data_IF_573838860119
#
_entry.id   IF_573838860119
#
_cell.length_a   1.000
_cell.length_b   1.000
_cell.length_c   1.000
_cell.angle_alpha   90.00
_cell.angle_beta   90.00
_cell.angle_gamma   90.00
#
_symmetry.space_group_name_H-M   'P 1'
#
loop_
_entity.id
_entity.type
_entity.pdbx_description
1 polymer ?
#
# COMPACT_ATOMS: atom_id res chain seq x y z
N UNK A 1 13.34 10.47 25.88
CA UNK A 1 12.13 9.52 25.88
C UNK A 1 11.11 9.50 24.96
N UNK A 2 9.91 8.46 25.08
CA UNK A 2 9.25 8.21 24.51
C UNK A 2 8.14 9.00 23.77
N UNK A 3 8.01 9.75 24.46
CA UNK A 3 7.62 11.25 24.62
C UNK A 3 8.28 12.61 23.48
N UNK A 4 9.76 12.33 23.63
CA UNK A 4 10.62 13.54 22.53
C UNK A 4 10.50 12.73 21.30
N UNK A 5 10.73 11.35 21.09
CA UNK A 5 10.39 10.56 19.61
C UNK A 5 8.90 10.89 19.34
N UNK A 6 7.91 11.61 19.83
CA UNK A 6 6.91 12.33 18.86
C UNK A 6 7.27 13.28 18.20
N UNK A 7 8.17 14.10 18.90
CA UNK A 7 8.58 15.38 18.15
C UNK A 7 9.15 15.05 17.05
N UNK A 8 10.06 13.74 17.29
CA UNK A 8 11.56 13.51 15.68
C UNK A 8 10.51 12.91 14.87
N UNK A 9 9.19 12.35 14.85
CA UNK A 9 8.56 11.32 14.19
C UNK A 9 7.41 12.80 13.55
N UNK A 10 6.93 13.74 14.36
CA UNK A 10 6.56 14.92 13.93
C UNK A 10 7.50 15.54 12.93
N UNK A 11 8.44 16.22 12.64
CA UNK A 11 9.61 16.70 12.00
C UNK A 11 9.66 15.66 11.31
N UNK A 12 9.66 14.01 10.96
CA UNK A 12 9.85 13.30 9.77
C UNK A 12 8.61 13.51 8.69
N UNK A 13 7.41 13.67 9.45
CA UNK A 13 6.45 13.91 8.78
C UNK A 13 6.48 15.18 7.73
N UNK A 14 6.71 16.54 8.37
CA UNK A 14 6.69 17.64 7.85
C UNK A 14 7.94 17.35 6.82
N UNK A 15 9.02 17.03 6.96
CA UNK A 15 10.15 16.95 6.19
C UNK A 15 10.00 16.35 4.30
N UNK A 16 8.89 15.39 4.95
CA UNK A 16 8.03 14.70 3.84
C UNK A 16 6.69 14.77 3.74
N UNK A 17 6.30 15.45 4.34
CA UNK A 17 4.99 16.51 3.94
C UNK A 17 3.77 15.25 4.03
N UNK A 18 3.96 14.53 4.50
CA UNK A 18 3.18 13.10 4.89
C UNK A 18 2.25 13.85 6.06
N UNK A 19 1.04 13.62 5.19
CA UNK A 19 -0.11 15.01 6.44
C UNK A 19 -1.25 13.61 7.11
N UNK A 20 -0.85 12.60 6.74
CA UNK A 20 -1.81 11.50 7.08
C UNK A 20 -1.29 10.18 7.44
N UNK A 21 -0.98 9.24 8.63
CA UNK A 21 -0.13 8.24 8.62
C UNK A 21 -0.80 7.12 9.24
N UNK A 22 -1.17 5.65 9.49
CA UNK A 22 -1.87 5.05 10.46
C UNK A 22 -0.56 3.67 10.22
N UNK A 23 -0.40 3.39 11.76
CA UNK A 23 0.03 2.01 12.35
C UNK A 23 -0.92 1.26 12.84
N UNK A 24 -0.94 0.19 12.39
CA UNK A 24 -1.90 -1.16 13.37
C UNK A 24 -2.69 -2.01 12.23
N UNK A 25 -3.71 -2.58 12.80
CA UNK A 25 -4.85 -3.41 12.11
C UNK A 25 -5.18 -2.87 11.29
N UNK A 26 -5.23 -3.43 9.92
CA UNK A 26 -6.01 -2.89 8.81
C UNK A 26 -7.11 -3.66 8.35
N UNK A 27 -8.28 -2.85 8.63
CA UNK A 27 -9.34 -3.32 8.20
C UNK A 27 -10.68 -2.50 6.55
N UNK A 28 -11.47 -2.86 5.86
CA UNK A 28 -12.01 -2.53 5.02
C UNK A 28 -12.70 -1.00 5.39
N UNK A 29 -13.40 -1.04 6.94
CA UNK A 29 -13.85 -0.15 7.47
C UNK A 29 -12.86 0.81 7.41
N UNK A 30 -11.88 0.77 8.25
CA UNK A 30 -10.58 1.82 8.76
C UNK A 30 -9.85 2.27 7.19
N UNK A 31 -9.93 1.84 6.23
CA UNK A 31 -10.08 2.24 5.39
C UNK A 31 -11.10 2.72 4.41
N UNK A 32 -12.00 3.25 4.36
CA UNK A 32 -13.04 4.07 4.29
C UNK A 32 -13.59 5.42 5.12
N UNK A 33 -12.64 5.06 6.27
CA UNK A 33 -12.43 6.44 7.39
C UNK A 33 -11.60 6.88 6.68
N UNK A 34 -10.25 6.56 6.81
CA UNK A 34 -8.71 6.86 5.99
C UNK A 34 -9.70 7.97 4.59
N UNK A 35 -9.97 7.14 4.17
CA UNK A 35 -10.44 7.72 2.82
C UNK A 35 -11.52 8.83 2.50
N UNK A 36 -12.35 8.60 3.69
CA UNK A 36 -13.34 9.84 3.80
C UNK A 36 -12.86 11.15 4.49
N UNK A 37 -11.74 11.05 5.54
CA UNK A 37 -10.60 12.27 5.97
C UNK A 37 -9.96 13.05 4.57
N UNK A 38 -9.38 11.52 4.15
CA UNK A 38 -8.04 12.08 2.99
C UNK A 38 -9.01 13.02 2.10
N UNK A 39 -10.00 12.48 1.71
CA UNK A 39 -11.30 13.05 0.51
C UNK A 39 -11.05 14.66 1.31
N UNK A 40 -11.71 15.16 2.27
CA UNK A 40 -11.96 16.16 3.00
C UNK A 40 -10.99 17.32 2.82
N UNK A 41 -9.83 16.54 3.22
CA UNK A 41 -8.45 17.33 3.47
C UNK A 41 -7.85 17.49 2.16
N UNK A 42 -8.41 16.89 1.00
CA UNK A 42 -7.75 17.30 -0.86
C UNK A 42 -8.45 18.03 -1.47
N UNK A 43 -9.69 17.97 -0.53
CA UNK A 43 -10.88 19.58 -1.31
C UNK A 43 -10.70 20.67 -0.79
N UNK A 44 -10.27 20.55 0.68
CA UNK A 44 -9.88 22.08 0.95
C UNK A 44 -8.22 22.45 0.50
N UNK A 45 -7.46 21.59 0.18
CA UNK A 45 -6.23 21.89 -0.73
C UNK A 45 -6.50 22.31 -2.15
N UNK A 46 -7.87 22.11 -2.28
CA UNK A 46 -8.54 22.37 -3.89
C UNK A 46 -7.64 21.56 -5.31
N UNK A 47 -7.93 20.47 -4.35
CA UNK A 47 -7.45 19.10 -5.43
C UNK A 47 -8.35 18.50 -6.23
N UNK A 48 -7.75 18.36 -7.59
CA UNK A 48 -8.68 18.15 -8.47
C UNK A 48 -10.06 16.50 -8.43
N UNK A 49 -11.20 16.45 -8.49
CA UNK A 49 -12.05 15.57 -8.19
C UNK A 49 -11.02 14.00 -8.84
N UNK A 50 -10.77 14.26 -10.08
CA UNK A 50 -9.75 13.32 -10.27
C UNK A 50 -9.17 12.61 -9.87
N UNK A 51 -8.37 13.91 -9.07
CA UNK A 51 -7.16 13.07 -8.53
C UNK A 51 -6.90 12.59 -6.90
N UNK A 52 -8.27 12.97 -6.29
CA UNK A 52 -8.96 12.80 -5.12
C UNK A 52 -9.56 11.11 -5.53
N UNK A 53 -10.39 10.38 -6.50
CA UNK A 53 -10.40 9.53 -7.01
C UNK A 53 -9.17 8.88 -6.90
N UNK A 54 -8.08 9.24 -8.22
CA UNK A 54 -6.71 8.50 -8.28
C UNK A 54 -5.85 8.06 -6.60
N UNK A 55 -5.70 8.76 -5.83
CA UNK A 55 -5.48 8.90 -4.84
C UNK A 55 -6.26 8.05 -3.71
N UNK A 56 -7.41 7.76 -3.67
CA UNK A 56 -8.49 6.87 -3.18
C UNK A 56 -8.26 5.67 -3.54
N UNK A 57 -8.15 5.62 -4.74
CA UNK A 57 -7.95 4.09 -5.69
C UNK A 57 -6.64 3.60 -4.72
N UNK A 58 -5.61 4.09 -4.99
CA UNK A 58 -4.44 3.88 -4.77
C UNK A 58 -3.84 3.29 -3.09
N UNK A 59 -4.67 4.47 -2.40
CA UNK A 59 -4.83 3.86 -1.19
C UNK A 59 -5.80 2.19 -0.80
N UNK A 60 -6.70 1.87 -1.22
CA UNK A 60 -7.41 0.94 -1.25
C UNK A 60 -6.50 -0.63 -2.01
N UNK A 61 -5.74 -0.02 -2.83
CA UNK A 61 -5.31 -1.36 -3.33
C UNK A 61 -3.93 -1.85 -2.38
N UNK A 62 -3.37 -0.62 -2.47
CA UNK A 62 -2.27 -0.70 -1.17
C UNK A 62 -3.12 -1.48 0.42
N UNK A 63 -3.78 -0.71 1.01
CA UNK A 63 -4.76 -1.43 1.99
C UNK A 63 -4.77 -3.45 1.59
N UNK A 64 -5.39 -3.48 0.62
CA UNK A 64 -5.69 -4.83 0.26
C UNK A 64 -4.49 -5.36 0.15
N UNK A 65 -3.44 -5.14 -0.37
CA UNK A 65 -2.37 -5.56 -0.03
C UNK A 65 -1.83 -6.15 1.10
N UNK A 66 -1.74 -4.87 2.46
CA UNK A 66 -1.25 -5.20 3.47
C UNK A 66 -2.12 -6.17 4.05
N UNK A 67 -3.49 -6.42 3.93
CA UNK A 67 -4.62 -7.26 4.26
C UNK A 67 -4.46 -8.68 3.54
N UNK A 68 -4.37 -8.69 2.37
CA UNK A 68 -3.60 -10.18 1.48
C UNK A 68 -2.28 -10.44 2.00
N UNK A 69 -1.16 -9.58 2.39
CA UNK A 69 0.23 -10.28 2.28
C UNK A 69 0.85 -9.71 3.96
N UNK A 70 -0.05 -9.30 4.70
CA UNK A 70 0.93 -9.15 5.84
C UNK A 70 0.95 -10.52 6.40
N UNK A 71 2.24 -10.96 7.20
CA UNK A 71 2.45 -12.27 7.71
C UNK A 71 2.01 -11.79 9.54
N UNK A 72 1.54 -10.35 9.56
CA UNK A 72 1.43 -10.17 11.07
C UNK A 72 -0.03 -10.14 10.64
N UNK A 73 -0.71 -10.89 11.71
CA UNK A 73 -2.10 -11.19 11.79
C UNK A 73 -2.46 -11.16 13.14
N UNK A 74 -3.66 -10.53 13.42
CA UNK A 74 -4.79 -10.98 14.43
C UNK A 74 -5.36 -12.62 14.42
N UNK A 75 -5.59 -13.44 15.96
CA UNK A 75 -6.12 -14.15 15.74
C UNK A 75 -7.69 -13.44 15.75
N UNK A 76 -8.20 -14.43 14.94
CA UNK A 76 -10.00 -14.29 14.66
C UNK A 76 -10.78 -14.87 16.20
N UNK A 77 -11.04 -13.94 16.47
CA UNK A 77 -12.11 -13.74 17.41
C UNK A 77 -12.97 -15.35 17.36
N UNK A 78 -13.19 -16.08 18.85
CA UNK A 78 -13.72 -17.27 18.62
C UNK A 78 -15.23 -16.94 18.31
N UNK A 79 -16.03 -16.30 18.42
CA UNK A 79 -17.35 -15.44 17.54
C UNK A 79 -17.21 -15.98 16.12
N UNK A 80 -16.28 -16.16 15.19
CA UNK A 80 -16.09 -16.06 13.93
C UNK A 80 -16.77 -15.65 13.17
N UNK A 81 -16.91 -14.26 13.52
CA UNK A 81 -18.16 -13.06 12.76
C UNK A 81 -16.65 -12.00 12.08
N UNK A 82 -15.92 -11.97 12.53
CA UNK A 82 -14.61 -10.99 11.94
C UNK A 82 -13.75 -11.80 11.20
N UNK A 83 -13.20 -11.49 9.89
CA UNK A 83 -12.48 -11.25 9.02
C UNK A 83 -10.57 -11.48 10.09
N UNK A 84 -9.46 -12.04 9.62
CA UNK A 84 -8.64 -11.85 9.95
C UNK A 84 -7.61 -10.68 10.13
N UNK A 85 -7.73 -9.52 10.96
CA UNK A 85 -7.27 -8.59 10.74
C UNK A 85 -5.74 -8.62 10.65
N UNK A 86 -5.05 -7.69 9.55
CA UNK A 86 -3.58 -7.99 8.87
C UNK A 86 -3.03 -6.40 9.43
N UNK A 87 -2.01 -6.41 10.20
CA UNK A 87 -0.95 -5.49 10.57
C UNK A 87 -0.30 -4.64 9.33
N UNK A 88 0.26 -3.52 9.50
CA UNK A 88 0.42 -2.65 8.87
C UNK A 88 0.80 -1.37 9.04
N UNK A 89 2.13 -0.62 8.04
CA UNK A 89 1.83 1.18 7.76
C UNK A 89 1.16 1.40 6.91
N UNK A 90 0.52 2.91 6.97
CA UNK A 90 -0.30 3.58 5.69
C UNK A 90 0.59 4.76 6.03
N UNK A 91 0.81 5.59 4.93
CA UNK A 91 0.96 7.04 4.91
C UNK A 91 0.49 7.81 3.86
N UNK A 92 0.19 8.60 3.55
CA UNK A 92 -0.29 9.80 2.78
C UNK A 92 0.22 10.56 2.82
N UNK A 93 1.29 11.56 1.47
CA UNK A 93 1.64 12.92 1.58
C UNK A 93 1.84 13.43 0.24
N UNK A 94 2.45 14.56 0.31
CA UNK A 94 2.22 15.09 -1.04
C UNK A 94 4.31 15.29 -1.53
N UNK A 95 4.30 15.25 -2.72
CA UNK A 95 5.72 15.11 -3.00
C UNK A 95 5.79 15.94 -4.47
N UNK A 96 6.98 16.84 -4.59
CA UNK A 96 6.70 17.43 -6.39
C UNK A 96 5.61 17.34 -7.01
N UNK A 97 4.87 18.33 -6.25
CA UNK A 97 3.25 18.59 -7.11
C UNK A 97 2.15 17.34 -6.79
N UNK A 98 2.43 16.15 -6.89
CA UNK A 98 1.41 15.03 -6.71
C UNK A 98 1.72 14.39 -5.13
N UNK A 99 0.34 13.45 -5.00
CA UNK A 99 0.04 12.73 -3.65
C UNK A 99 0.79 11.30 -4.06
N UNK A 100 0.99 10.96 -2.60
CA UNK A 100 1.81 9.64 -2.28
C UNK A 100 1.06 8.73 -1.76
N UNK A 101 0.98 7.74 -1.84
CA UNK A 101 0.75 6.74 -0.65
C UNK A 101 2.01 5.81 -0.94
N UNK A 102 2.21 5.48 0.79
CA UNK A 102 3.05 4.21 0.98
C UNK A 102 2.69 3.40 2.26
N UNK A 103 3.18 2.51 1.79
CA UNK A 103 2.43 1.38 2.59
C UNK A 103 3.50 0.52 3.24
N UNK A 104 3.87 -0.08 4.38
CA UNK A 104 4.53 -1.17 4.34
C UNK A 104 3.44 -2.31 5.54
N UNK A 105 4.59 -3.66 5.49
CA UNK A 105 3.95 -4.55 6.04
C UNK A 105 5.53 -5.83 6.04
N UNK A 106 4.98 -6.51 7.49
CA UNK A 106 5.92 -7.71 7.38
C UNK A 106 5.59 -8.97 6.71
N UNK A 107 6.26 -9.54 5.96
CA UNK A 107 6.06 -10.75 5.21
C UNK A 107 6.99 -11.75 5.17
N UNK A 108 6.68 -12.73 5.62
CA UNK A 108 7.49 -14.14 5.46
C UNK A 108 9.05 -13.88 4.42
N UNK A 109 10.08 -14.24 4.61
CA UNK A 109 11.65 -14.33 3.83
C UNK A 109 11.52 -15.20 2.65
N UNK A 110 11.28 -16.00 2.53
CA UNK A 110 10.14 -16.87 1.85
C UNK A 110 9.66 -16.34 0.38
N UNK A 111 8.77 -15.13 0.18
CA UNK A 111 8.04 -14.59 -0.34
C UNK A 111 9.09 -13.43 -0.74
N UNK A 112 9.88 -13.02 -0.54
CA UNK A 112 10.87 -11.23 -0.62
C UNK A 112 11.27 -11.86 -2.17
N UNK A 113 11.96 -12.64 -2.58
CA UNK A 113 12.47 -13.12 -4.20
C UNK A 113 11.23 -12.74 -5.15
N UNK A 114 10.09 -13.71 -4.49
CA UNK A 114 9.05 -13.69 -5.64
C UNK A 114 8.27 -12.12 -5.74
N UNK A 115 8.36 -11.29 -4.63
CA UNK A 115 7.59 -9.61 -4.61
C UNK A 115 8.64 -9.19 -5.85
N UNK A 116 10.32 -9.36 -5.35
CA UNK A 116 10.93 -8.38 -6.02
C UNK A 116 10.78 -8.66 -7.46
N UNK A 117 10.41 -9.85 -7.98
CA UNK A 117 10.70 -10.09 -9.08
C UNK A 117 9.39 -9.77 -9.75
N UNK A 118 8.61 -9.54 -9.17
CA UNK A 118 7.31 -9.20 -9.96
C UNK A 118 7.01 -7.56 -9.82
N UNK A 119 7.50 -7.36 -8.47
CA UNK A 119 7.49 -5.49 -9.04
C UNK A 119 8.75 -4.91 -9.86
N UNK A 120 9.84 -5.37 -10.04
CA UNK A 120 11.07 -5.23 -11.12
C UNK A 120 10.59 -5.30 -11.92
N UNK A 121 9.66 -6.42 -12.52
CA UNK A 121 9.32 -6.37 -13.86
C UNK A 121 7.91 -5.62 -13.96
N UNK A 122 7.08 -5.31 -13.17
CA UNK A 122 6.07 -3.99 -13.73
C UNK A 122 6.88 -2.44 -13.48
N UNK A 123 8.15 -2.40 -12.96
CA UNK A 123 8.79 -1.25 -12.63
C UNK A 123 9.37 -0.81 -13.99
N UNK A 124 10.07 -1.69 -15.05
CA UNK A 124 10.01 -1.98 -15.99
C UNK A 124 8.94 -1.62 -17.19
N UNK A 125 8.09 -1.62 -16.77
CA UNK A 125 6.86 -1.53 -17.96
C UNK A 125 6.53 -0.15 -18.45
N UNK A 126 6.29 -0.07 -19.13
CA UNK A 126 5.65 1.15 -19.96
C UNK A 126 3.91 1.54 -19.70
N UNK A 127 2.93 2.03 -20.20
CA UNK A 127 1.69 2.19 -19.61
C UNK A 127 0.84 0.84 -20.69
N UNK A 128 1.12 1.18 -22.15
CA UNK A 128 0.69 0.16 -23.00
C UNK A 128 0.95 -1.60 -22.15
N UNK A 129 2.20 -1.47 -22.32
CA UNK A 129 2.77 -3.13 -21.35
C UNK A 129 1.68 -3.14 -20.03
N UNK A 130 1.93 -2.07 -19.10
CA UNK A 130 1.16 -2.46 -18.04
C UNK A 130 -0.48 -2.94 -18.53
N UNK A 131 -0.68 -1.88 -19.35
CA UNK A 131 -2.35 -2.43 -19.66
C UNK A 131 -2.56 -3.54 -20.33
N UNK A 132 -1.44 -4.17 -21.09
CA UNK A 132 -1.67 -5.80 -21.71
C UNK A 132 -1.56 -6.58 -20.99
N UNK A 133 -0.42 -5.99 -19.82
CA UNK A 133 -0.16 -7.43 -18.84
C UNK A 133 -1.35 -7.81 -17.86
N UNK A 134 -2.28 -6.64 -17.45
CA UNK A 134 -3.20 -6.81 -16.81
C UNK A 134 -4.28 -7.32 -17.66
N UNK A 135 -4.36 -7.09 -18.82
CA UNK A 135 -5.58 -8.21 -19.66
C UNK A 135 -5.37 -9.37 -19.49
N UNK A 136 -4.21 -9.67 -20.28
CA UNK A 136 -3.36 -11.11 -19.63
C UNK A 136 -3.76 -11.92 -18.44
N UNK A 137 -2.81 -11.19 -17.74
CA UNK A 137 -2.91 -11.82 -15.97
C UNK A 137 -4.98 -11.84 -15.66
N UNK A 138 -5.65 -11.15 -15.72
CA UNK A 138 -7.45 -11.22 -15.72
C UNK A 138 -7.28 -12.21 -16.38
N UNK A 139 -7.38 -12.45 -17.86
CA UNK A 139 -7.84 -13.88 -18.47
C UNK A 139 -7.24 -14.98 -17.93
N UNK A 140 -5.81 -14.91 -17.54
CA UNK A 140 -5.05 -16.24 -17.00
C UNK A 140 -6.22 -16.74 -15.22
N UNK A 141 -6.71 -16.06 -14.83
CA UNK A 141 -7.44 -16.25 -13.20
C UNK A 141 -6.14 -16.03 -12.07
N UNK A 142 -6.79 -16.51 -11.06
CA UNK A 142 -5.94 -16.05 -9.92
C UNK A 142 -4.98 -17.45 -9.67
N UNK A 143 -3.45 -17.37 -10.01
CA UNK A 143 -2.36 -18.48 -9.39
C UNK A 143 -2.60 -19.12 -8.42
N UNK A 144 -2.40 -20.26 -8.96
CA UNK A 144 -2.12 -21.11 -7.12
C UNK A 144 -1.45 -19.96 -5.97
N UNK A 145 -1.92 -20.48 -5.33
CA UNK A 145 -1.53 -19.55 -4.10
C UNK A 145 -1.61 -18.13 -4.17
N UNK A 146 -2.57 -17.91 -4.73
CA UNK A 146 -2.60 -16.22 -5.17
C UNK A 146 -3.77 -16.24 -4.08
N UNK A 147 -3.80 -15.61 -2.79
CA UNK A 147 -4.79 -14.93 -2.22
C UNK A 147 -5.50 -13.54 -2.40
N UNK A 148 -5.74 -13.45 -3.90
CA UNK A 148 -5.61 -12.00 -4.37
C UNK A 148 -6.05 -11.81 -5.64
N UNK A 149 -5.97 -12.75 -6.45
CA UNK A 149 -5.72 -12.60 -8.04
C UNK A 149 -4.46 -12.28 -8.48
N UNK A 150 -3.67 -12.07 -7.49
CA UNK A 150 -2.02 -11.45 -8.18
C UNK A 150 -2.44 -9.79 -9.00
N UNK A 151 -3.11 -9.07 -8.71
CA UNK A 151 -3.39 -7.86 -9.60
C UNK A 151 -3.18 -6.52 -8.95
N UNK A 152 -3.26 -6.74 -7.71
CA UNK A 152 -2.87 -5.40 -6.95
C UNK A 152 -1.68 -4.85 -7.50
N UNK A 153 -0.46 -5.54 -7.47
CA UNK A 153 0.96 -4.92 -7.79
C UNK A 153 0.30 -4.06 -8.92
N UNK A 154 0.08 -4.90 -9.92
CA UNK A 154 0.03 -4.30 -11.57
C UNK A 154 -1.48 -3.39 -11.45
N UNK A 155 -2.05 -3.20 -10.74
CA UNK A 155 -3.61 -2.37 -10.56
C UNK A 155 -2.51 -1.00 -9.84
N UNK A 156 -1.64 -1.20 -8.58
CA UNK A 156 -0.87 -0.09 -8.17
C UNK A 156 -0.05 0.67 -9.44
N UNK A 157 0.84 -0.18 -9.94
CA UNK A 157 1.68 -0.06 -11.26
C UNK A 157 1.01 1.04 -12.76
N UNK A 158 -0.11 0.78 -12.86
CA UNK A 158 -0.79 0.80 -13.54
C UNK A 158 -1.66 2.43 -13.47
N UNK A 159 -1.55 2.43 -11.82
CA UNK A 159 -2.37 4.03 -11.58
C UNK A 159 -1.34 4.70 -11.36
N UNK A 160 0.07 4.44 -10.95
CA UNK A 160 1.43 5.45 -10.68
C UNK A 160 1.81 6.25 -12.19
N UNK A 161 2.09 7.64 -11.52
CA UNK A 161 2.47 8.37 -12.76
C UNK A 161 3.97 8.36 -13.10
N UNK A 162 4.61 7.22 -11.90
CA UNK A 162 5.86 7.40 -12.00
C UNK A 162 6.07 5.93 -12.01
N UNK A 163 7.32 5.43 -11.97
CA UNK A 163 7.74 3.74 -11.84
C UNK A 163 7.39 3.48 -10.05
N UNK A 164 7.04 2.45 -9.51
CA UNK A 164 6.94 1.97 -8.28
C UNK A 164 8.23 2.07 -7.49
N UNK A 165 7.87 2.72 -6.59
CA UNK A 165 9.36 2.55 -5.72
C UNK A 165 9.29 1.44 -4.49
N UNK A 166 10.01 0.65 -4.12
CA UNK A 166 9.66 -0.75 -2.61
C UNK A 166 11.11 -0.79 -2.36
N UNK A 167 10.91 -1.35 -1.23
CA UNK A 167 12.20 -1.98 -0.92
C UNK A 167 11.68 -3.52 0.47
N UNK A 168 12.62 -3.73 0.71
CA UNK A 168 12.50 -5.50 1.43
C UNK A 168 13.87 -4.90 2.28
N UNK A 169 13.39 -5.00 3.66
CA UNK A 169 14.07 -4.50 4.95
C UNK A 169 14.22 -5.77 5.85
N UNK A 170 15.26 -6.54 5.48
CA UNK A 170 15.14 -8.02 6.98
C UNK A 170 15.17 -7.72 7.99
N UNK A 171 14.30 -8.17 8.91
CA UNK A 171 13.80 -7.99 10.25
C UNK A 171 14.87 -8.73 11.22
N UNK A 172 14.48 -10.53 10.70
CA UNK A 172 14.97 -11.91 11.61
C UNK A 172 14.92 -13.15 10.44
N UNK A 173 15.14 -13.99 11.41
CA UNK A 173 15.51 -15.12 10.25
C UNK A 173 14.14 -15.50 9.73
N UNK A 174 13.13 -15.21 9.77
CA UNK A 174 11.76 -15.27 9.63
C UNK A 174 11.26 -14.60 8.51
N UNK A 175 11.04 -13.30 9.11
CA UNK A 175 10.57 -12.21 8.44
C UNK A 175 11.40 -10.97 8.36
N UNK A 176 11.01 -10.78 6.71
CA UNK A 176 11.33 -8.50 6.23
C UNK A 176 9.78 -8.12 6.30
N UNK A 177 10.46 -6.90 6.60
CA UNK A 177 9.47 -5.22 6.11
C UNK A 177 9.19 -5.17 4.94
N UNK A 178 8.31 -5.12 4.18
CA UNK A 178 8.00 -4.72 2.71
C UNK A 178 7.40 -3.13 2.32
N UNK A 179 7.99 -2.52 1.97
CA UNK A 179 7.69 -1.39 1.73
C UNK A 179 7.59 -0.86 0.41
N UNK A 180 6.37 0.02 0.06
CA UNK A 180 6.01 -0.08 -1.31
C UNK A 180 5.34 1.80 -1.31
N UNK A 181 5.35 2.61 -2.08
CA UNK A 181 5.44 3.90 -2.45
C UNK A 181 5.17 3.88 -4.11
N UNK A 182 3.74 4.46 -4.38
CA UNK A 182 2.97 4.67 -5.26
C UNK A 182 2.66 6.56 -5.36
N UNK A 183 3.43 6.77 -6.46
CA UNK A 183 2.58 8.72 -6.36
C UNK A 183 1.38 8.40 -8.33
N UNK A 184 1.36 9.02 -7.25
CA UNK A 184 -0.07 9.71 -8.21
C UNK A 184 -0.20 10.59 -9.63
#
# INVERSE_FOLDING_TARGET
MMVDDLYELKEVFRKREIFLSFSGPISQNLVAEIASTLKQKMELEEASKTTVLRVFSMLVENAQNIMHYSAEKLPKDHSGKEDELSFGIIAVGYENGKYFVLCGNMIENGKVDIFREKLTKLQGMNEEELKAYYKEQRRKGPGEGSKGGGLGFIEMARKASRPIEFDFRKVDETFSFFSVKVVS
#
